data_IF_596427628488
#
_entry.id   IF_596427628488
#
_cell.length_a   1.000
_cell.length_b   1.000
_cell.length_c   1.000
_cell.angle_alpha   90.00
_cell.angle_beta   90.00
_cell.angle_gamma   90.00
#
_symmetry.space_group_name_H-M   'P 1'
#
loop_
_entity.id
_entity.type
_entity.pdbx_description
1 polymer ?
#
# COMPACT_ATOMS: atom_id res chain seq x y z
N UNK A 1 -1.64 14.37 -23.78
CA UNK A 1 0.02 13.82 -24.42
C UNK A 1 -0.06 14.13 -25.71
N UNK A 2 -0.96 13.90 -26.30
CA UNK A 2 -0.69 14.06 -28.04
C UNK A 2 -0.39 15.45 -28.38
N UNK A 3 -1.09 16.61 -27.88
CA UNK A 3 -1.03 17.92 -28.54
C UNK A 3 0.22 18.36 -28.32
N UNK A 4 1.12 17.60 -27.73
CA UNK A 4 2.28 18.39 -27.34
C UNK A 4 3.48 17.77 -27.85
N UNK A 5 3.20 15.89 -28.45
CA UNK A 5 3.93 15.37 -29.17
C UNK A 5 3.52 15.98 -30.59
N UNK A 6 2.57 16.41 -31.23
CA UNK A 6 2.48 16.85 -32.57
C UNK A 6 2.92 18.27 -33.01
N UNK A 7 3.00 18.83 -32.13
CA UNK A 7 3.89 20.23 -31.96
C UNK A 7 4.82 19.86 -32.09
N UNK A 8 5.51 19.21 -31.27
CA UNK A 8 7.10 18.73 -31.58
C UNK A 8 7.68 18.23 -32.88
N UNK A 9 6.44 17.72 -32.99
CA UNK A 9 6.28 17.03 -34.87
C UNK A 9 6.79 18.26 -35.90
N UNK A 10 5.52 18.94 -35.93
CA UNK A 10 5.61 20.19 -36.92
C UNK A 10 6.97 21.10 -36.54
N UNK A 11 7.38 21.20 -35.38
CA UNK A 11 8.62 22.23 -35.33
C UNK A 11 10.49 21.11 -35.02
N UNK A 12 10.07 20.11 -35.36
CA UNK A 12 11.41 19.62 -35.60
C UNK A 12 12.08 19.52 -36.30
N UNK A 13 11.77 19.79 -37.77
CA UNK A 13 12.39 20.20 -39.15
C UNK A 13 13.01 21.42 -39.05
N UNK A 14 12.27 22.57 -38.07
CA UNK A 14 13.31 23.75 -37.79
C UNK A 14 13.92 24.16 -36.94
N UNK A 15 14.32 23.19 -36.17
CA UNK A 15 14.98 23.38 -34.88
C UNK A 15 16.50 24.08 -35.34
N UNK A 16 17.06 25.20 -35.23
CA UNK A 16 18.37 25.29 -35.44
C UNK A 16 19.03 25.40 -34.04
N UNK A 17 20.44 25.04 -34.30
CA UNK A 17 20.99 24.86 -32.93
C UNK A 17 21.89 26.19 -32.84
N UNK A 18 21.65 26.78 -31.96
CA UNK A 18 22.36 27.52 -31.24
C UNK A 18 23.93 27.79 -31.34
N UNK A 19 24.90 28.75 -32.02
CA UNK A 19 26.17 28.82 -31.99
C UNK A 19 26.70 29.86 -31.41
N UNK A 20 27.85 29.56 -30.80
CA UNK A 20 28.33 30.48 -29.81
C UNK A 20 29.22 31.67 -30.49
N UNK A 21 28.72 32.81 -30.10
CA UNK A 21 29.27 33.98 -30.22
C UNK A 21 28.43 34.58 -32.03
N UNK A 22 27.22 33.62 -32.48
CA UNK A 22 26.21 34.08 -32.88
C UNK A 22 24.81 34.23 -32.87
N UNK A 23 24.45 35.35 -32.89
CA UNK A 23 23.18 35.29 -32.93
C UNK A 23 22.50 36.18 -33.62
N UNK A 24 21.03 35.31 -34.41
CA UNK A 24 20.21 35.45 -35.26
C UNK A 24 19.81 36.66 -35.87
N UNK A 25 19.58 36.94 -36.91
CA UNK A 25 18.64 38.04 -37.47
C UNK A 25 17.19 38.16 -36.86
N UNK A 26 17.30 39.49 -35.73
CA UNK A 26 16.22 40.18 -35.21
C UNK A 26 15.79 38.75 -33.86
N UNK A 27 17.23 38.05 -33.48
CA UNK A 27 17.13 37.73 -32.07
C UNK A 27 18.30 38.05 -31.46
N UNK A 28 17.82 38.43 -29.79
CA UNK A 28 18.83 39.13 -29.30
C UNK A 28 18.94 38.10 -27.54
N UNK A 29 20.35 37.17 -27.89
CA UNK A 29 20.48 36.04 -26.40
C UNK A 29 21.40 37.09 -25.51
N UNK A 30 20.83 36.54 -24.31
CA UNK A 30 21.32 37.37 -22.98
C UNK A 30 22.20 36.49 -22.60
N UNK A 31 22.05 36.21 -21.01
CA UNK A 31 22.36 35.43 -19.89
C UNK A 31 22.22 33.94 -20.36
N UNK A 32 20.28 33.41 -20.69
CA UNK A 32 19.99 32.67 -21.21
C UNK A 32 19.88 32.59 -21.84
N UNK A 33 20.51 31.05 -22.76
CA UNK A 33 20.39 30.71 -24.31
C UNK A 33 19.70 29.20 -23.90
N UNK A 34 18.98 29.17 -25.22
CA UNK A 34 18.61 28.19 -25.76
C UNK A 34 19.38 27.42 -25.90
N UNK A 35 18.86 25.58 -26.13
CA UNK A 35 20.07 24.65 -26.93
C UNK A 35 19.76 24.49 -28.29
N UNK A 36 18.49 25.28 -28.66
CA UNK A 36 17.65 25.14 -30.24
C UNK A 36 17.03 26.33 -30.15
N UNK A 37 16.69 26.87 -31.17
CA UNK A 37 16.09 28.43 -31.62
C UNK A 37 15.00 28.07 -33.08
N UNK A 38 14.11 28.52 -33.24
CA UNK A 38 13.41 28.51 -34.45
C UNK A 38 13.25 29.93 -35.26
N UNK A 39 12.92 29.79 -36.48
CA UNK A 39 12.70 31.34 -37.18
C UNK A 39 11.28 31.31 -36.69
N UNK A 40 10.70 32.81 -36.22
CA UNK A 40 9.71 33.38 -36.30
C UNK A 40 8.16 32.92 -36.90
N UNK A 41 8.83 33.26 -38.17
CA UNK A 41 7.91 32.46 -39.37
C UNK A 41 7.40 31.02 -39.43
N UNK A 42 8.08 30.03 -38.94
CA UNK A 42 8.16 28.53 -38.40
C UNK A 42 7.40 28.19 -37.29
N UNK A 43 7.23 29.55 -35.91
CA UNK A 43 6.80 29.46 -34.80
C UNK A 43 5.09 29.24 -34.56
N UNK A 44 5.14 28.80 -33.64
CA UNK A 44 3.59 29.20 -33.42
C UNK A 44 3.47 29.64 -31.68
N UNK A 45 1.97 30.58 -31.81
CA UNK A 45 1.97 31.36 -31.08
C UNK A 45 1.36 30.58 -29.49
N UNK A 46 2.29 30.81 -28.33
CA UNK A 46 1.28 30.40 -27.36
C UNK A 46 0.37 31.14 -26.18
N UNK A 47 -0.73 30.85 -25.56
CA UNK A 47 -0.86 31.34 -24.93
C UNK A 47 -0.37 31.22 -23.16
N UNK A 48 -0.07 32.01 -23.08
CA UNK A 48 0.80 31.68 -21.18
C UNK A 48 -0.14 32.36 -20.17
N UNK A 49 -0.47 31.52 -19.10
CA UNK A 49 -0.54 31.87 -17.41
C UNK A 49 0.64 32.02 -17.02
N UNK A 50 0.54 33.34 -16.07
CA UNK A 50 1.75 33.58 -15.19
C UNK A 50 0.91 34.29 -13.90
N UNK A 51 1.87 34.40 -12.99
CA UNK A 51 1.34 34.97 -11.62
C UNK A 51 1.73 36.55 -11.74
N UNK A 52 2.88 36.80 -11.76
CA UNK A 52 3.34 38.32 -11.79
C UNK A 52 4.10 38.40 -13.05
N UNK A 53 4.67 39.56 -13.68
CA UNK A 53 6.15 40.05 -14.41
C UNK A 53 6.98 40.32 -13.39
N UNK A 54 8.10 40.04 -13.39
CA UNK A 54 8.60 40.08 -12.71
C UNK A 54 10.35 40.85 -12.95
N UNK A 55 11.55 41.70 -12.60
CA UNK A 55 12.45 42.14 -13.26
C UNK A 55 13.53 41.12 -13.17
N UNK A 56 14.19 40.88 -14.68
CA UNK A 56 15.36 40.13 -14.89
C UNK A 56 16.15 40.40 -15.74
N UNK A 57 17.98 40.47 -15.32
CA UNK A 57 18.94 40.76 -16.31
C UNK A 57 19.09 39.63 -17.07
N UNK A 58 18.04 38.47 -17.05
CA UNK A 58 18.74 37.36 -17.40
C UNK A 58 18.00 37.37 -19.02
N UNK A 59 17.23 38.26 -19.54
CA UNK A 59 16.37 37.79 -20.95
C UNK A 59 16.47 39.49 -21.22
N UNK A 60 16.49 39.75 -22.85
CA UNK A 60 16.67 41.35 -23.51
C UNK A 60 15.64 42.10 -22.81
N UNK A 61 14.34 41.73 -22.42
CA UNK A 61 13.32 42.21 -22.19
C UNK A 61 13.03 42.76 -20.75
N UNK A 62 14.09 42.42 -19.94
CA UNK A 62 14.54 42.85 -18.74
C UNK A 62 13.77 42.76 -17.74
N UNK A 63 12.69 41.60 -17.91
CA UNK A 63 11.17 41.26 -17.58
C UNK A 63 11.49 39.27 -17.59
N UNK A 64 10.79 38.64 -16.63
CA UNK A 64 10.29 37.62 -16.63
C UNK A 64 9.25 37.07 -16.24
N UNK A 65 8.66 36.12 -16.31
CA UNK A 65 7.45 35.42 -16.01
C UNK A 65 7.22 34.59 -14.76
N UNK A 66 6.41 34.82 -13.94
CA UNK A 66 6.69 33.50 -12.73
C UNK A 66 5.67 32.46 -12.70
N UNK A 67 5.84 31.68 -12.74
CA UNK A 67 4.86 30.05 -12.93
C UNK A 67 4.42 30.58 -14.24
N UNK A 68 5.20 30.55 -14.92
CA UNK A 68 4.46 30.18 -16.41
C UNK A 68 4.01 29.08 -16.62
N UNK A 69 2.92 28.92 -17.13
CA UNK A 69 2.45 27.57 -17.71
C UNK A 69 1.47 28.29 -19.32
N UNK A 70 1.69 27.26 -20.20
CA UNK A 70 1.30 27.05 -21.58
C UNK A 70 -0.08 26.78 -21.05
N UNK A 71 -1.48 27.77 -21.48
CA UNK A 71 -3.02 27.44 -21.37
C UNK A 71 -3.20 27.19 -22.97
N UNK A 72 -2.80 27.66 -24.27
CA UNK A 72 -2.89 27.27 -25.00
C UNK A 72 -2.24 27.24 -26.01
N UNK A 73 -2.22 26.25 -27.37
CA UNK A 73 -1.42 26.86 -28.40
C UNK A 73 -2.46 27.56 -29.80
N UNK A 74 -1.73 28.65 -30.16
CA UNK A 74 -2.83 29.35 -30.83
C UNK A 74 -2.63 29.32 -32.54
N UNK A 75 -3.16 28.24 -32.82
CA UNK A 75 -3.37 27.72 -34.22
C UNK A 75 -3.99 28.69 -34.97
N UNK A 76 -4.78 29.11 -34.66
CA UNK A 76 -6.04 30.35 -34.77
C UNK A 76 -4.92 31.62 -35.09
N UNK A 77 -3.87 31.67 -35.19
CA UNK A 77 -3.44 33.28 -35.13
C UNK A 77 -1.86 32.88 -35.91
N UNK A 78 -1.52 33.58 -37.04
CA UNK A 78 -0.34 33.94 -37.19
C UNK A 78 1.02 34.54 -36.56
N UNK A 79 2.23 34.49 -36.55
CA UNK A 79 3.06 34.26 -35.47
C UNK A 79 3.65 35.79 -35.44
N UNK A 80 3.12 36.43 -36.47
CA UNK A 80 3.44 38.61 -36.20
C UNK A 80 2.03 39.30 -35.16
N UNK A 81 1.26 38.05 -35.10
CA UNK A 81 0.37 38.59 -34.11
C UNK A 81 0.25 38.64 -32.84
N UNK A 82 1.78 37.91 -32.60
CA UNK A 82 2.41 37.57 -30.92
C UNK A 82 2.22 39.18 -30.15
N UNK A 83 2.58 39.02 -28.69
CA UNK A 83 2.00 40.24 -28.18
C UNK A 83 3.56 41.05 -28.07
N UNK A 84 2.96 42.51 -28.68
CA UNK A 84 3.93 43.40 -28.72
C UNK A 84 4.79 44.31 -27.67
N UNK A 85 6.15 44.39 -27.71
CA UNK A 85 6.81 45.18 -26.34
C UNK A 85 5.56 46.25 -25.81
N UNK A 86 4.94 46.77 -26.68
CA UNK A 86 4.23 47.89 -25.96
C UNK A 86 3.03 47.78 -25.07
N UNK A 87 2.43 46.41 -25.96
CA UNK A 87 1.17 45.75 -25.17
C UNK A 87 1.97 45.17 -24.04
N UNK A 88 2.94 44.87 -24.05
CA UNK A 88 3.78 43.91 -22.52
C UNK A 88 3.80 44.72 -20.97
N UNK A 89 4.08 46.12 -21.67
CA UNK A 89 4.95 47.31 -21.06
C UNK A 89 3.39 47.49 -20.50
N UNK A 90 2.47 47.78 -21.19
CA UNK A 90 0.85 48.37 -21.07
C UNK A 90 0.51 46.97 -19.88
N UNK A 91 0.72 45.72 -20.06
CA UNK A 91 0.21 45.11 -19.40
C UNK A 91 1.05 44.81 -17.85
N UNK A 92 2.06 45.33 -17.74
CA UNK A 92 3.08 45.40 -16.51
C UNK A 92 3.01 46.59 -15.63
N UNK A 93 2.48 47.59 -16.41
CA UNK A 93 2.10 48.97 -15.61
C UNK A 93 0.95 49.06 -15.09
N UNK A 94 -0.09 48.17 -16.10
CA UNK A 94 -1.83 48.10 -15.53
C UNK A 94 -2.14 46.63 -14.13
N UNK A 95 -0.77 45.87 -14.59
CA UNK A 95 -0.87 45.06 -13.54
C UNK A 95 0.14 45.32 -12.52
N UNK A 96 0.60 46.24 -11.96
CA UNK A 96 1.99 46.94 -11.13
C UNK A 96 2.48 45.34 -10.84
N UNK A 97 2.78 44.42 -12.26
CA UNK A 97 3.46 43.37 -12.10
C UNK A 97 2.28 42.03 -11.77
N UNK A 98 1.37 42.12 -11.05
CA UNK A 98 1.03 41.27 -10.53
C UNK A 98 -0.36 40.83 -11.82
N UNK A 99 -0.26 39.53 -12.44
CA UNK A 99 -1.01 39.39 -13.63
C UNK A 99 -2.56 38.71 -12.93
N UNK A 100 -2.88 38.37 -12.01
CA UNK A 100 -3.91 37.81 -11.73
C UNK A 100 -4.76 38.40 -10.69
N UNK A 101 -4.57 40.16 -10.79
CA UNK A 101 -5.43 40.80 -9.66
C UNK A 101 -6.11 41.96 -10.92
N UNK A 102 -7.40 41.77 -11.61
CA UNK A 102 -8.29 42.22 -12.09
C UNK A 102 -9.79 41.31 -12.89
N UNK A 103 -10.38 41.35 -12.14
CA UNK A 103 -11.69 41.65 -12.72
C UNK A 103 -12.42 42.09 -11.17
N UNK A 104 -13.00 43.33 -11.73
CA UNK A 104 -13.83 44.00 -11.08
C UNK A 104 -13.82 45.68 -12.01
N UNK A 105 -14.40 45.66 -13.14
CA UNK A 105 -14.41 47.09 -13.97
C UNK A 105 -15.93 47.63 -12.73
N UNK A 106 -15.62 49.19 -12.13
CA UNK A 106 -16.55 49.83 -11.51
C UNK A 106 -17.42 50.15 -12.47
N UNK A 107 -18.65 50.01 -13.50
CA UNK A 107 -19.48 50.83 -14.11
C UNK A 107 -20.88 50.53 -13.85
N UNK A 108 -21.46 50.53 -13.06
CA UNK A 108 -22.62 51.06 -12.72
C UNK A 108 -23.40 51.28 -11.21
N UNK A 109 -23.47 52.51 -11.29
CA UNK A 109 -24.21 53.37 -10.59
C UNK A 109 -25.20 52.70 -10.07
N UNK A 110 -25.85 51.60 -9.19
CA UNK A 110 -27.50 52.27 -8.34
C UNK A 110 -27.51 51.36 -6.61
N UNK A 111 -27.44 52.29 -6.41
CA UNK A 111 -28.50 52.04 -5.00
C UNK A 111 -27.70 51.44 -3.70
N UNK A 112 -28.00 52.10 -3.09
CA UNK A 112 -27.19 51.90 -1.73
C UNK A 112 -27.69 50.35 -0.44
N UNK A 113 -26.58 50.36 0.23
CA UNK A 113 -26.61 49.58 1.46
C UNK A 113 -25.33 49.66 2.40
N UNK A 114 -24.91 49.30 3.40
CA UNK A 114 -24.48 50.33 4.46
C UNK A 114 -22.59 49.46 4.95
N UNK A 115 -21.72 50.32 4.85
CA UNK A 115 -20.19 49.94 5.08
C UNK A 115 -20.31 48.88 6.04
N UNK A 116 -19.98 47.77 5.20
CA UNK A 116 -19.08 46.54 5.89
C UNK A 116 -17.91 46.84 6.23
N UNK A 117 -17.02 46.90 7.67
CA UNK A 117 -16.15 47.18 8.02
C UNK A 117 -15.26 45.96 6.88
N UNK A 118 -13.99 46.58 6.22
CA UNK A 118 -12.78 45.76 5.92
C UNK A 118 -12.67 45.03 6.70
N UNK A 119 -12.39 43.73 6.42
CA UNK A 119 -11.89 42.43 7.15
C UNK A 119 -10.64 43.00 6.58
N UNK A 120 -9.76 43.17 7.13
CA UNK A 120 -8.60 43.19 6.07
C UNK A 120 -7.95 41.68 5.72
N UNK A 121 -7.78 41.60 4.48
CA UNK A 121 -7.51 39.74 3.98
C UNK A 121 -6.17 39.76 4.44
N UNK A 122 -6.17 38.86 5.49
CA UNK A 122 -4.77 38.25 5.04
C UNK A 122 -3.73 38.54 3.78
N UNK A 123 -2.90 38.91 3.98
CA UNK A 123 -1.72 39.02 3.00
C UNK A 123 -1.65 37.34 2.41
N UNK A 124 -1.50 36.82 1.13
CA UNK A 124 -1.71 35.49 0.94
C UNK A 124 -0.33 34.95 1.42
N UNK A 125 -0.32 34.14 2.26
CA UNK A 125 0.66 33.39 3.05
C UNK A 125 0.90 32.43 2.63
N UNK A 126 1.73 31.27 3.03
CA UNK A 126 1.86 29.92 2.74
C UNK A 126 0.83 29.26 2.94
N UNK A 127 -0.18 28.20 3.33
CA UNK A 127 -1.07 27.45 3.54
C UNK A 127 -0.62 26.77 4.94
N UNK A 128 -1.43 26.98 5.98
CA UNK A 128 -1.33 26.41 7.29
C UNK A 128 -0.57 25.06 7.44
N UNK A 129 -0.84 24.23 6.73
CA UNK A 129 0.24 22.71 6.34
C UNK A 129 1.47 22.58 5.68
N UNK A 130 1.92 23.84 5.51
CA UNK A 130 3.04 24.55 5.01
C UNK A 130 3.88 25.56 6.26
N UNK A 131 3.12 25.63 7.06
CA UNK A 131 3.67 26.97 7.94
C UNK A 131 4.02 25.75 9.13
N UNK A 132 5.44 26.23 9.81
CA UNK A 132 6.11 25.74 10.84
C UNK A 132 4.76 26.45 12.04
N UNK A 133 4.65 25.61 12.84
CA UNK A 133 4.50 26.39 14.38
C UNK A 133 4.91 27.27 15.21
N UNK A 134 4.27 28.36 15.86
CA UNK A 134 4.63 28.94 16.45
C UNK A 134 4.57 28.58 17.90
N UNK A 135 6.58 28.43 17.73
CA UNK A 135 6.86 27.45 19.22
C UNK A 135 7.72 28.55 20.10
N UNK A 136 7.47 30.30 19.64
CA UNK A 136 7.62 30.90 20.45
C UNK A 136 6.94 31.11 22.53
N UNK A 137 7.43 30.78 23.67
CA UNK A 137 7.06 30.26 24.67
C UNK A 137 6.64 29.49 25.26
N UNK A 138 6.55 28.20 24.23
CA UNK A 138 6.59 26.42 24.65
C UNK A 138 6.99 26.54 25.86
N UNK A 139 6.78 25.99 27.24
CA UNK A 139 7.23 25.42 28.33
C UNK A 139 7.92 24.10 28.02
N UNK A 140 9.09 23.24 28.45
CA UNK A 140 9.30 21.95 28.19
C UNK A 140 9.05 21.46 29.37
N UNK A 141 8.48 20.18 29.15
CA UNK A 141 7.83 19.48 30.27
C UNK A 141 8.68 18.29 30.51
N UNK A 142 9.14 17.41 29.73
CA UNK A 142 9.71 16.87 29.46
C UNK A 142 11.23 16.67 28.71
N UNK A 143 12.16 15.76 29.11
CA UNK A 143 13.82 15.71 28.55
C UNK A 143 13.70 14.45 27.12
N UNK A 144 12.52 14.21 26.81
CA UNK A 144 12.82 12.56 26.30
C UNK A 144 13.64 12.85 25.05
N UNK A 145 12.87 13.87 24.03
CA UNK A 145 13.67 13.95 22.87
C UNK A 145 15.04 14.52 23.04
N UNK A 146 15.21 15.10 23.71
CA UNK A 146 16.60 16.14 23.94
C UNK A 146 18.06 15.89 23.07
N UNK A 147 18.28 16.80 22.11
CA UNK A 147 19.39 16.88 21.33
C UNK A 147 18.89 15.76 20.27
N UNK A 148 18.05 15.67 19.83
CA UNK A 148 17.22 15.07 18.53
C UNK A 148 16.42 16.30 17.84
N UNK A 149 16.85 16.30 16.67
CA UNK A 149 15.67 17.22 15.86
C UNK A 149 15.07 16.72 14.92
N UNK A 150 14.13 16.63 14.24
CA UNK A 150 12.66 16.42 13.39
C UNK A 150 12.39 16.78 12.55
N UNK A 151 11.92 16.49 11.25
CA UNK A 151 11.36 17.18 10.18
C UNK A 151 10.03 16.25 10.42
N UNK A 152 8.47 17.25 10.13
CA UNK A 152 7.31 16.47 10.35
C UNK A 152 6.61 17.12 9.17
N UNK A 153 6.18 15.87 8.55
CA UNK A 153 5.75 15.70 6.92
C UNK A 153 4.26 15.83 6.86
N UNK A 154 3.54 14.99 7.79
CA UNK A 154 2.10 14.95 7.91
C UNK A 154 1.44 15.37 9.45
N UNK A 155 0.01 15.21 9.68
CA UNK A 155 -0.69 15.06 10.34
C UNK A 155 -0.59 13.69 11.02
N UNK A 156 -1.77 13.75 12.07
CA UNK A 156 -1.60 11.98 12.36
C UNK A 156 -2.51 11.92 13.22
N UNK A 157 -3.00 11.50 13.10
CA UNK A 157 -5.01 10.85 13.38
C UNK A 157 -5.82 12.19 13.51
N UNK A 158 -5.92 13.00 14.76
CA UNK A 158 -6.89 14.44 15.27
C UNK A 158 -5.84 15.51 15.23
N UNK A 159 -4.69 14.92 15.39
CA UNK A 159 -4.02 15.82 15.42
C UNK A 159 -2.61 16.53 14.24
N UNK A 160 -2.91 17.58 14.12
CA UNK A 160 -2.41 18.77 13.21
C UNK A 160 -0.69 18.35 12.92
N UNK A 161 -0.58 19.02 11.69
CA UNK A 161 1.19 19.02 11.80
C UNK A 161 2.07 19.97 12.62
N UNK A 162 1.36 21.24 13.30
CA UNK A 162 1.58 21.93 14.50
C UNK A 162 1.62 21.51 15.38
N UNK A 163 0.47 20.85 15.82
CA UNK A 163 0.32 20.09 17.24
C UNK A 163 1.39 19.46 17.48
N UNK A 164 1.89 18.59 16.15
CA UNK A 164 2.70 17.15 16.57
C UNK A 164 4.32 18.28 16.77
N UNK A 165 4.58 19.24 16.15
CA UNK A 165 5.42 20.15 16.41
C UNK A 165 5.85 20.99 17.78
N UNK A 166 4.49 21.31 18.27
CA UNK A 166 4.64 21.53 19.52
C UNK A 166 4.56 20.63 20.56
N UNK A 167 4.37 19.99 20.19
CA UNK A 167 4.30 18.12 21.20
C UNK A 167 5.44 17.94 21.44
N UNK A 168 6.81 18.01 20.21
CA UNK A 168 7.97 17.47 19.94
C UNK A 168 8.89 18.38 20.85
N UNK A 169 8.82 19.82 20.87
CA UNK A 169 9.44 20.94 21.45
C UNK A 169 9.01 20.71 23.00
N UNK A 170 7.60 20.32 23.79
CA UNK A 170 7.10 20.41 24.87
C UNK A 170 8.18 19.09 25.37
N UNK A 171 8.52 18.14 24.85
CA UNK A 171 9.33 16.95 24.80
C UNK A 171 11.27 17.13 24.95
N UNK A 172 11.39 18.34 24.42
CA UNK A 172 12.74 18.63 24.67
C UNK A 172 13.42 18.18 23.41
N UNK A 173 12.75 18.37 22.04
CA UNK A 173 13.09 17.89 21.08
C UNK A 173 13.17 19.26 19.88
N UNK A 174 13.89 19.13 18.75
CA UNK A 174 13.86 20.37 17.84
C UNK A 174 13.02 19.94 16.50
N UNK A 175 12.37 21.18 16.08
CA UNK A 175 11.66 20.84 14.72
C UNK A 175 12.14 21.48 13.55
N UNK A 176 12.62 21.00 12.25
CA UNK A 176 13.08 21.99 11.21
C UNK A 176 11.63 21.38 10.49
N UNK A 177 12.04 22.33 9.34
CA UNK A 177 10.69 22.16 8.05
C UNK A 177 11.17 21.61 6.95
N UNK A 178 12.68 21.91 7.08
CA UNK A 178 13.38 20.35 5.72
C UNK A 178 14.24 19.82 6.70
N UNK A 179 14.53 18.45 6.59
CA UNK A 179 15.56 17.74 7.21
C UNK A 179 16.97 18.22 5.98
N UNK A 180 17.98 18.26 7.46
CA UNK A 180 19.60 18.61 7.16
C UNK A 180 20.34 17.82 7.80
N UNK A 181 21.09 18.09 7.69
CA UNK A 181 22.86 16.84 8.00
C UNK A 181 22.44 16.68 9.67
N UNK A 182 21.78 17.01 10.50
CA UNK A 182 21.95 16.84 12.19
C UNK A 182 20.32 16.17 12.26
N UNK A 183 19.43 16.57 11.48
CA UNK A 183 18.27 15.83 11.52
C UNK A 183 17.95 14.20 11.67
N UNK A 184 17.90 14.18 13.48
CA UNK A 184 17.58 12.69 13.42
C UNK A 184 16.96 11.63 12.97
N UNK A 185 15.25 11.70 12.45
CA UNK A 185 14.25 11.25 11.89
C UNK A 185 13.87 12.53 11.14
N UNK A 186 12.77 12.27 9.69
CA UNK A 186 11.78 12.19 9.51
C UNK A 186 10.20 11.82 9.67
N UNK A 187 8.99 12.79 10.20
CA UNK A 187 8.13 11.89 10.67
C UNK A 187 6.78 11.92 9.90
N UNK A 188 6.27 10.71 9.86
CA UNK A 188 5.34 10.66 8.62
C UNK A 188 4.12 9.67 9.08
N UNK A 189 2.78 10.02 9.04
CA UNK A 189 1.59 8.38 9.66
C UNK A 189 1.68 8.20 7.89
N UNK A 190 1.65 8.57 6.61
CA UNK A 190 1.92 7.88 5.41
C UNK A 190 2.46 8.25 4.31
N UNK A 191 2.57 7.41 3.44
CA UNK A 191 3.90 6.92 2.27
C UNK A 191 3.33 8.24 1.33
N UNK A 192 3.35 9.73 1.95
CA UNK A 192 3.40 10.50 1.09
C UNK A 192 4.41 11.31 -0.35
N UNK A 193 3.95 11.94 -1.50
CA UNK A 193 5.07 12.29 -2.69
C UNK A 193 6.07 12.41 -1.63
N UNK A 194 6.13 13.67 -0.84
CA UNK A 194 7.44 14.30 0.46
C UNK A 194 8.15 13.36 0.52
N UNK A 195 6.96 11.81 1.63
CA UNK A 195 8.44 10.82 1.90
C UNK A 195 8.00 9.57 0.83
N UNK A 196 8.31 9.86 -0.58
CA UNK A 196 8.46 8.84 -1.25
C UNK A 196 9.86 9.95 -1.96
N UNK A 197 10.06 10.80 -2.16
CA UNK A 197 10.94 11.50 -2.27
C UNK A 197 12.28 11.76 -1.92
N UNK A 198 11.79 12.14 0.01
CA UNK A 198 12.83 11.99 0.22
C UNK A 198 13.69 10.62 0.92
N UNK A 199 12.86 9.16 0.65
CA UNK A 199 13.18 8.10 1.02
C UNK A 199 14.13 7.93 -0.88
N UNK A 200 14.04 8.30 -1.64
CA UNK A 200 15.13 8.02 -2.75
C UNK A 200 15.95 8.60 -2.54
N UNK A 201 16.23 9.73 -1.71
CA UNK A 201 17.61 10.25 -1.47
C UNK A 201 18.16 9.49 -0.41
N UNK A 202 17.83 8.67 0.01
CA UNK A 202 18.59 7.54 0.95
C UNK A 202 18.80 8.34 2.14
N UNK A 203 19.21 9.22 2.57
CA UNK A 203 19.91 9.72 3.49
C UNK A 203 19.38 9.98 5.10
N UNK A 204 18.23 10.05 4.90
CA UNK A 204 16.86 10.40 6.29
C UNK A 204 16.04 8.95 6.36
N UNK A 205 16.24 8.70 7.60
CA UNK A 205 15.15 7.64 7.75
C UNK A 205 13.59 8.09 7.72
N UNK A 206 12.65 7.74 7.54
CA UNK A 206 11.20 8.19 7.63
C UNK A 206 10.64 7.43 8.69
N UNK A 207 10.55 7.49 10.03
CA UNK A 207 9.74 6.68 11.40
C UNK A 207 8.29 7.10 11.22
N UNK A 208 7.12 6.41 11.70
CA UNK A 208 5.84 6.72 11.72
C UNK A 208 5.76 7.27 13.03
N UNK A 209 4.58 8.42 13.07
CA UNK A 209 4.17 9.22 14.29
C UNK A 209 3.66 7.99 14.85
N UNK A 210 3.04 7.02 15.14
CA UNK A 210 2.35 6.23 15.92
C UNK A 210 3.68 5.77 17.09
N UNK A 211 5.08 5.39 16.25
CA UNK A 211 5.67 5.45 17.44
C UNK A 211 6.45 5.95 18.17
N UNK A 212 6.67 7.67 17.73
CA UNK A 212 7.49 8.72 18.79
C UNK A 212 5.70 9.02 19.40
N UNK A 213 4.46 8.68 19.28
CA UNK A 213 3.80 9.19 20.04
C UNK A 213 3.18 8.19 21.03
N UNK A 214 3.24 6.90 21.02
CA UNK A 214 3.76 5.82 22.06
C UNK A 214 4.55 5.97 22.78
N UNK A 215 5.96 6.31 22.58
CA UNK A 215 7.39 7.08 23.25
C UNK A 215 6.28 7.90 24.19
N UNK A 216 6.22 9.45 23.68
CA UNK A 216 5.63 10.10 24.85
C UNK A 216 4.35 9.22 25.28
N UNK A 217 3.73 8.81 25.05
CA UNK A 217 2.56 8.15 25.92
C UNK A 217 2.68 7.59 27.35
N UNK A 218 4.24 6.45 26.74
CA UNK A 218 4.54 5.63 27.83
C UNK A 218 5.41 6.65 29.18
N UNK A 219 5.60 7.86 29.17
CA UNK A 219 6.41 8.30 29.86
C UNK A 219 7.65 7.88 30.18
N UNK A 220 8.37 7.27 29.41
CA UNK A 220 9.70 6.73 29.39
C UNK A 220 10.56 7.61 29.56
N UNK A 221 12.00 7.92 30.12
CA UNK A 221 12.48 8.65 30.01
C UNK A 221 13.75 8.71 28.67
N UNK A 222 13.75 7.52 27.99
CA UNK A 222 14.96 7.52 26.93
C UNK A 222 13.91 7.22 25.71
N UNK A 223 14.06 7.55 24.81
CA UNK A 223 13.37 7.00 23.75
C UNK A 223 13.58 5.83 23.39
N UNK A 224 12.37 5.25 23.02
CA UNK A 224 12.94 3.91 22.76
C UNK A 224 13.67 3.21 20.89
N UNK A 225 14.31 2.24 21.29
CA UNK A 225 14.91 2.45 19.93
C UNK A 225 13.44 1.31 18.74
N UNK A 226 13.64 1.81 17.62
CA UNK A 226 12.89 2.00 17.23
C UNK A 226 13.05 0.74 16.13
N UNK A 227 11.87 0.04 15.65
CA UNK A 227 11.76 -1.55 15.05
C UNK A 227 11.66 -1.32 13.42
N UNK A 228 11.73 -2.06 12.58
CA UNK A 228 11.72 -2.02 11.14
C UNK A 228 10.07 -1.87 10.93
N UNK A 229 9.37 -2.26 11.63
CA UNK A 229 7.62 -1.60 11.45
C UNK A 229 7.69 -0.50 12.06
N UNK A 230 8.53 0.55 12.63
CA UNK A 230 8.22 1.66 12.87
C UNK A 230 8.63 2.49 11.62
N UNK A 231 9.16 2.03 11.04
CA UNK A 231 10.00 2.82 9.79
C UNK A 231 8.94 2.35 8.45
N UNK A 232 8.84 3.52 7.87
CA UNK A 232 7.89 3.91 6.82
C UNK A 232 9.27 3.37 5.46
N UNK A 233 10.63 4.34 5.96
CA UNK A 233 12.12 4.42 4.55
C UNK A 233 13.03 4.12 5.32
N UNK A 234 14.21 3.26 5.47
CA UNK A 234 14.80 3.78 6.32
C UNK A 234 16.59 3.19 5.10
N UNK A 235 17.22 4.26 5.47
CA UNK A 235 18.67 5.26 5.49
C UNK A 235 19.41 3.27 5.35
N UNK A 236 20.81 3.64 4.60
CA UNK A 236 21.02 2.45 3.94
C UNK A 236 22.04 2.14 5.89
N UNK A 237 22.78 2.86 6.63
CA UNK A 237 23.19 3.21 7.87
C UNK A 237 22.29 2.65 8.81
N UNK A 238 21.45 3.18 8.77
CA UNK A 238 20.07 2.60 9.55
C UNK A 238 18.99 1.20 9.31
N UNK A 239 19.55 0.71 8.09
CA UNK A 239 19.30 -0.53 7.78
C UNK A 239 20.56 -1.51 7.92
N UNK A 240 21.32 -1.61 8.20
CA UNK A 240 22.91 -2.35 8.43
C UNK A 240 22.64 -2.49 9.99
N UNK A 241 22.59 -1.80 10.82
CA UNK A 241 22.42 -1.63 12.03
C UNK A 241 21.17 -2.75 12.76
N UNK A 242 20.19 -2.46 11.62
CA UNK A 242 19.27 -2.89 12.10
C UNK A 242 19.17 -4.97 11.85
N UNK A 243 20.04 -4.63 10.70
CA UNK A 243 20.10 -6.49 9.90
C UNK A 243 20.64 -7.36 11.05
N UNK A 244 21.59 -6.41 12.01
CA UNK A 244 22.37 -7.62 12.95
C UNK A 244 20.84 -8.21 14.06
N UNK A 245 20.01 -7.29 14.45
CA UNK A 245 18.97 -7.52 15.29
C UNK A 245 17.92 -8.22 14.40
N UNK A 246 17.81 -7.47 14.08
CA UNK A 246 16.20 -7.95 13.16
C UNK A 246 16.65 -9.33 11.52
N UNK A 247 15.86 -10.35 11.13
CA UNK A 247 15.69 -10.72 10.28
C UNK A 247 15.18 -9.76 8.84
N UNK A 248 15.50 -10.11 7.24
CA UNK A 248 14.99 -10.13 6.40
C UNK A 248 13.85 -9.76 6.09
N UNK A 249 12.34 -10.15 7.28
CA UNK A 249 10.70 -9.72 7.59
C UNK A 249 10.84 -8.40 8.65
N UNK A 250 11.72 -8.49 9.24
CA UNK A 250 11.72 -7.65 10.59
C UNK A 250 11.26 -8.36 12.09
N UNK A 251 11.36 -9.85 12.03
CA UNK A 251 11.26 -10.54 13.07
C UNK A 251 12.85 -10.70 14.09
N UNK A 252 12.56 -10.30 15.14
CA UNK A 252 14.08 -10.22 16.34
C UNK A 252 14.31 -12.03 16.38
N UNK A 253 16.13 -11.50 16.25
CA UNK A 253 16.84 -12.65 17.04
C UNK A 253 16.71 -12.60 18.11
N UNK A 254 16.75 -11.85 19.07
CA UNK A 254 16.66 -11.56 20.18
C UNK A 254 15.48 -12.03 21.45
N UNK A 255 14.53 -11.00 20.34
CA UNK A 255 13.05 -11.59 21.40
C UNK A 255 12.28 -11.97 20.70
N UNK A 256 11.24 -12.99 21.50
CA UNK A 256 10.07 -13.29 21.17
C UNK A 256 9.15 -12.58 20.39
N UNK A 257 8.38 -13.38 19.69
CA UNK A 257 7.65 -12.59 18.90
C UNK A 257 6.36 -12.43 19.68
N UNK A 258 5.98 -10.94 19.57
CA UNK A 258 4.12 -10.73 19.56
C UNK A 258 3.12 -11.16 18.75
N UNK A 259 1.86 -10.82 18.25
CA UNK A 259 0.94 -11.29 17.45
C UNK A 259 0.95 -9.95 16.85
N UNK A 260 1.26 -9.24 17.17
CA UNK A 260 1.63 -7.72 16.47
C UNK A 260 2.74 -7.96 15.28
N UNK A 261 4.05 -7.96 15.89
CA UNK A 261 5.13 -8.45 15.68
C UNK A 261 5.37 -9.63 13.87
N UNK A 262 4.83 -10.49 14.78
CA UNK A 262 4.43 -11.48 13.65
C UNK A 262 3.83 -11.38 12.64
N UNK A 263 2.35 -10.69 12.61
CA UNK A 263 1.52 -10.01 11.79
C UNK A 263 2.28 -9.39 10.96
N UNK A 264 3.41 -8.28 10.96
CA UNK A 264 4.26 -7.42 10.31
C UNK A 264 5.10 -8.08 9.51
N UNK A 265 5.57 -9.21 10.26
CA UNK A 265 6.36 -10.34 9.45
C UNK A 265 6.30 -10.79 8.38
N UNK A 266 5.05 -11.91 8.69
CA UNK A 266 4.05 -12.45 7.56
C UNK A 266 3.78 -11.52 6.55
N UNK A 267 3.34 -10.75 6.49
CA UNK A 267 3.00 -9.46 5.82
C UNK A 267 4.09 -9.33 5.20
N UNK A 268 5.45 -8.89 5.56
CA UNK A 268 6.26 -8.86 4.43
C UNK A 268 6.88 -9.54 3.73
N UNK A 269 7.03 -11.24 4.00
CA UNK A 269 7.25 -12.13 3.42
C UNK A 269 6.50 -12.39 1.91
N UNK A 270 5.19 -11.97 2.39
CA UNK A 270 3.88 -12.01 1.36
C UNK A 270 4.22 -10.36 0.41
N UNK A 271 4.70 -9.54 0.80
CA UNK A 271 5.20 -7.92 0.32
C UNK A 271 6.30 -8.73 -0.84
N UNK A 272 7.51 -9.41 -0.18
CA UNK A 272 8.94 -9.06 -1.12
C UNK A 272 8.63 -10.72 -2.28
N UNK A 273 7.22 -11.33 -1.98
CA UNK A 273 6.96 -12.78 -2.80
C UNK A 273 7.83 -13.85 -1.99
N UNK A 274 8.25 -13.80 -0.98
CA UNK A 274 8.77 -15.18 -0.97
C UNK A 274 8.12 -16.30 -0.04
N UNK A 275 6.52 -16.07 -0.01
CA UNK A 275 5.70 -16.75 -0.12
C UNK A 275 5.93 -18.16 -0.37
N UNK A 276 5.98 -18.85 0.61
CA UNK A 276 5.87 -20.60 -0.44
C UNK A 276 4.20 -21.19 -0.33
N UNK A 277 4.45 -21.40 -1.53
CA UNK A 277 2.99 -22.94 -1.51
C UNK A 277 3.39 -23.99 -0.74
N UNK A 278 2.78 -24.53 0.58
CA UNK A 278 3.23 -25.49 1.27
C UNK A 278 2.36 -26.63 0.56
N UNK A 279 2.72 -27.68 0.31
CA UNK A 279 2.05 -29.20 0.03
C UNK A 279 1.37 -29.56 1.33
N UNK A 280 0.49 -30.75 1.30
CA UNK A 280 -0.12 -31.18 2.29
C UNK A 280 0.57 -32.06 3.28
N UNK A 281 1.87 -33.09 2.31
CA UNK A 281 3.05 -33.55 3.00
C UNK A 281 3.75 -32.42 3.80
N UNK A 282 4.22 -30.92 3.59
CA UNK A 282 4.70 -30.22 4.30
C UNK A 282 4.03 -29.44 5.29
N UNK A 283 2.91 -29.87 5.80
CA UNK A 283 1.78 -29.52 6.96
C UNK A 283 1.52 -30.33 7.25
N UNK A 284 1.77 -31.69 7.29
CA UNK A 284 1.68 -32.44 8.31
C UNK A 284 2.99 -33.19 8.95
N UNK A 285 4.43 -32.28 8.08
CA UNK A 285 5.59 -32.33 8.92
C UNK A 285 5.65 -31.18 10.25
N UNK A 286 5.04 -29.84 9.66
CA UNK A 286 4.89 -28.94 10.72
C UNK A 286 3.96 -29.58 11.37
N UNK A 287 3.08 -30.27 11.60
CA UNK A 287 1.94 -30.74 12.38
C UNK A 287 2.62 -31.85 13.42
N UNK A 288 3.32 -32.73 12.89
CA UNK A 288 4.08 -33.22 13.73
C UNK A 288 5.06 -32.23 15.01
N UNK A 289 5.93 -31.72 14.46
CA UNK A 289 6.57 -30.74 14.71
C UNK A 289 5.94 -30.10 15.64
N UNK A 290 5.13 -29.29 15.57
CA UNK A 290 4.46 -28.04 16.63
C UNK A 290 3.66 -29.07 17.44
N UNK A 291 2.70 -30.23 17.16
CA UNK A 291 2.04 -30.78 18.26
C UNK A 291 2.66 -32.10 18.79
N UNK A 292 2.29 -32.42 20.07
CA UNK A 292 2.79 -33.71 21.09
C UNK A 292 1.55 -34.66 20.51
N UNK A 293 0.78 -34.56 19.64
CA UNK A 293 -0.16 -35.58 18.61
C UNK A 293 -0.45 -35.20 17.86
N UNK A 294 -1.62 -35.57 16.89
CA UNK A 294 -2.64 -35.38 16.27
C UNK A 294 -3.24 -33.69 16.18
N UNK A 295 -2.59 -32.97 14.98
CA UNK A 295 -3.14 -31.72 15.08
C UNK A 295 -5.02 -31.33 14.96
N UNK A 296 -5.28 -30.85 16.15
CA UNK A 296 -6.84 -30.30 16.47
C UNK A 296 -6.96 -29.80 14.82
N UNK A 297 -6.45 -29.07 13.98
CA UNK A 297 -6.82 -28.15 13.19
C UNK A 297 -6.27 -28.59 11.55
N UNK A 298 -5.60 -30.07 11.64
CA UNK A 298 -5.09 -30.94 11.02
C UNK A 298 -5.64 -32.21 10.78
N UNK A 299 -6.51 -32.76 11.53
CA UNK A 299 -6.90 -34.45 12.03
C UNK A 299 -7.16 -35.15 10.88
N UNK A 300 -7.67 -34.85 9.58
CA UNK A 300 -7.48 -35.78 8.62
C UNK A 300 -6.55 -35.23 7.56
N UNK A 301 -5.21 -34.82 7.80
CA UNK A 301 -4.43 -34.53 7.07
C UNK A 301 -3.77 -35.61 6.43
N UNK A 302 -3.21 -35.47 5.15
CA UNK A 302 -3.36 -36.71 4.47
C UNK A 302 -4.16 -37.65 3.66
N UNK A 303 -5.49 -37.34 4.48
CA UNK A 303 -6.48 -38.12 4.18
C UNK A 303 -7.19 -37.92 2.94
N UNK A 304 -7.57 -38.89 2.27
CA UNK A 304 -7.77 -38.95 0.81
C UNK A 304 -9.40 -39.66 0.56
N UNK A 305 -10.04 -38.82 0.66
CA UNK A 305 -11.75 -39.56 1.00
C UNK A 305 -12.49 -39.60 0.01
N UNK A 306 -13.68 -40.50 -0.58
CA UNK A 306 -15.17 -40.49 -1.48
C UNK A 306 -15.97 -40.61 -0.77
N UNK A 307 -16.75 -39.92 -0.77
CA UNK A 307 -17.75 -39.69 -0.06
C UNK A 307 -19.19 -40.40 -1.44
N UNK A 308 -19.98 -41.33 -0.49
CA UNK A 308 -21.20 -41.88 -1.30
C UNK A 308 -22.46 -41.14 -1.39
N UNK A 309 -22.44 -39.82 -1.54
CA UNK A 309 -23.45 -39.04 -2.18
C UNK A 309 -24.78 -39.04 -3.02
N UNK A 310 -23.97 -39.43 -4.31
CA UNK A 310 -24.58 -39.58 -4.95
C UNK A 310 -25.51 -40.93 -5.46
N UNK A 311 -26.31 -40.75 -6.57
CA UNK A 311 -27.05 -41.92 -6.91
C UNK A 311 -26.39 -43.20 -7.51
N UNK A 312 -25.68 -42.68 -8.33
CA UNK A 312 -24.60 -43.34 -8.83
C UNK A 312 -23.07 -43.35 -8.38
N UNK A 313 -22.36 -44.50 -8.35
CA UNK A 313 -20.98 -44.52 -7.64
C UNK A 313 -19.81 -43.39 -9.01
N UNK A 314 -19.41 -42.90 -9.00
CA UNK A 314 -18.25 -42.16 -9.74
C UNK A 314 -18.88 -41.44 -10.54
N UNK A 315 -20.37 -40.87 -10.68
CA UNK A 315 -21.03 -39.99 -11.05
C UNK A 315 -21.61 -38.83 -10.40
N UNK A 316 -20.52 -37.65 -10.24
CA UNK A 316 -21.07 -36.53 -9.58
C UNK A 316 -21.98 -35.73 -10.48
N UNK A 317 -22.65 -36.04 -11.82
CA UNK A 317 -24.19 -35.44 -12.25
C UNK A 317 -25.09 -36.24 -11.80
N UNK A 318 -25.07 -37.24 -11.50
CA UNK A 318 -26.34 -38.42 -10.41
C UNK A 318 -26.97 -37.41 -9.47
N UNK A 319 -28.08 -37.61 -9.72
CA UNK A 319 -29.09 -36.58 -8.14
C UNK A 319 -28.10 -37.28 -6.86
N UNK A 320 -28.23 -36.12 -5.96
CA UNK A 320 -27.56 -36.50 -4.63
C UNK A 320 -28.68 -36.89 -3.78
N UNK A 321 -28.48 -38.35 -3.02
CA UNK A 321 -29.50 -39.24 -2.78
C UNK A 321 -28.99 -39.02 -0.99
N UNK A 322 -27.55 -38.52 -0.51
CA UNK A 322 -27.44 -38.69 1.11
C UNK A 322 -26.95 -37.22 1.26
N UNK A 323 -27.41 -36.86 2.75
CA UNK A 323 -26.71 -35.90 3.52
C UNK A 323 -25.15 -35.65 3.55
N UNK A 324 -24.48 -36.45 2.87
CA UNK A 324 -23.02 -36.24 3.70
C UNK A 324 -22.06 -35.03 3.01
N UNK A 325 -23.03 -33.96 2.49
CA UNK A 325 -22.27 -32.53 2.40
C UNK A 325 -21.61 -32.12 3.11
N UNK A 326 -22.25 -32.14 4.46
CA UNK A 326 -21.55 -31.34 5.70
C UNK A 326 -20.45 -32.06 6.49
N UNK A 327 -20.74 -33.50 6.25
CA UNK A 327 -19.77 -34.22 6.67
C UNK A 327 -18.31 -33.69 5.83
N UNK A 328 -18.87 -33.82 4.59
CA UNK A 328 -17.42 -33.67 3.34
C UNK A 328 -16.91 -32.41 3.77
N UNK A 329 -17.51 -31.20 4.38
CA UNK A 329 -17.06 -29.64 4.32
C UNK A 329 -16.30 -30.05 5.46
N UNK A 330 -16.81 -30.72 6.58
CA UNK A 330 -16.02 -30.88 8.06
C UNK A 330 -14.59 -31.83 7.93
N UNK A 331 -14.82 -32.80 6.99
CA UNK A 331 -13.27 -33.56 6.59
C UNK A 331 -12.34 -32.44 5.79
N UNK A 332 -13.15 -31.94 4.67
CA UNK A 332 -12.18 -31.10 4.30
C UNK A 332 -11.53 -29.79 4.91
N UNK A 333 -12.45 -29.15 5.58
CA UNK A 333 -11.83 -28.15 6.53
C UNK A 333 -10.60 -28.50 7.78
N UNK A 334 -11.01 -30.01 8.10
CA UNK A 334 -9.84 -30.13 9.07
C UNK A 334 -8.45 -31.01 8.18
N UNK A 335 -8.36 -30.85 7.25
CA UNK A 335 -6.86 -31.16 5.92
C UNK A 335 -7.47 -32.47 5.46
N UNK A 336 -8.58 -32.58 5.22
CA UNK A 336 -8.58 -33.93 3.88
C UNK A 336 -9.21 -33.41 3.19
N UNK A 337 -9.24 -34.37 2.07
CA UNK A 337 -9.13 -33.51 0.54
C UNK A 337 -10.56 -34.79 0.05
N UNK A 338 -11.55 -34.27 -0.16
CA UNK A 338 -12.45 -34.77 -1.13
C UNK A 338 -12.21 -35.50 -2.50
N UNK A 339 -12.55 -36.55 -2.96
CA UNK A 339 -12.43 -37.19 -4.22
C UNK A 339 -13.45 -37.48 -5.04
N UNK A 340 -14.05 -37.19 -5.91
CA UNK A 340 -14.82 -37.72 -6.59
C UNK A 340 -15.37 -38.61 -7.05
N UNK A 341 -13.88 -39.75 -7.05
CA UNK A 341 -13.76 -41.10 -7.58
C UNK A 341 -12.96 -41.83 -6.43
N UNK A 342 -13.21 -43.20 -6.42
CA UNK A 342 -12.34 -44.22 -5.74
C UNK A 342 -11.28 -44.21 -6.68
N UNK A 343 -9.96 -43.57 -6.40
CA UNK A 343 -8.41 -43.51 -6.82
C UNK A 343 -7.96 -44.46 -6.55
N UNK A 344 -6.42 -44.78 -6.77
CA UNK A 344 -5.50 -45.51 -6.16
C UNK A 344 -5.34 -45.08 -4.65
N UNK A 345 -4.82 -43.93 -4.51
CA UNK A 345 -4.50 -43.02 -3.89
C UNK A 345 -5.87 -42.55 -2.44
N UNK A 346 -7.02 -43.11 -2.41
CA UNK A 346 -8.07 -42.90 -2.00
C UNK A 346 -7.83 -43.79 -0.57
N UNK A 347 -7.89 -43.52 0.68
CA UNK A 347 -7.37 -43.74 1.84
C UNK A 347 -8.80 -44.40 2.54
N UNK A 348 -9.90 -43.76 2.71
CA UNK A 348 -11.31 -43.46 3.17
C UNK A 348 -12.68 -42.94 2.11
N UNK A 349 -13.29 -44.28 2.04
CA UNK A 349 -14.64 -44.36 1.67
C UNK A 349 -15.58 -44.19 3.02
N UNK A 350 -16.75 -42.75 2.84
CA UNK A 350 -17.20 -42.47 3.87
C UNK A 350 -19.04 -42.52 2.60
N UNK A 351 -19.41 -43.75 3.82
CA UNK A 351 -21.10 -44.14 3.53
C UNK A 351 -22.07 -43.57 4.30
N UNK A 352 -23.00 -43.00 4.50
CA UNK A 352 -24.08 -42.47 5.29
C UNK A 352 -24.81 -43.80 6.16
N UNK A 353 -24.59 -43.39 7.17
CA UNK A 353 -25.19 -44.29 8.66
C UNK A 353 -25.97 -44.92 8.47
N UNK A 354 -27.10 -44.06 7.71
CA UNK A 354 -28.37 -45.00 7.75
C UNK A 354 -29.10 -45.31 6.19
N UNK A 355 -27.89 -45.16 5.23
CA UNK A 355 -28.13 -44.89 3.62
C UNK A 355 -26.97 -46.18 3.15
N UNK A 356 -27.22 -47.32 2.94
CA UNK A 356 -26.26 -48.62 2.75
C UNK A 356 -26.42 -49.05 1.60
N UNK A 357 -27.17 -47.97 0.24
CA UNK A 357 -27.30 -48.92 -0.78
C UNK A 357 -26.04 -49.25 -1.35
N UNK A 358 -24.69 -48.58 -1.85
CA UNK A 358 -23.83 -49.23 -2.27
C UNK A 358 -23.03 -49.73 -1.97
N UNK A 359 -22.83 -49.92 -0.54
CA UNK A 359 -21.82 -50.66 0.24
C UNK A 359 -21.44 -52.08 -0.22
N UNK A 360 -22.43 -53.41 -0.92
CA UNK A 360 -21.87 -54.33 -0.91
C UNK A 360 -20.82 -53.94 -2.84
N UNK A 361 -21.22 -52.66 -2.90
CA UNK A 361 -20.42 -52.52 -4.37
C UNK A 361 -19.34 -51.72 -4.14
N UNK A 362 -19.51 -51.05 -2.81
CA UNK A 362 -18.18 -50.40 -2.62
C UNK A 362 -17.06 -51.52 -1.72
N UNK A 363 -17.67 -52.11 -0.85
CA UNK A 363 -17.11 -53.72 -0.08
C UNK A 363 -16.26 -54.65 -1.28
N UNK A 364 -17.26 -54.27 -2.75
CA UNK A 364 -16.46 -55.32 -4.05
C UNK A 364 -15.29 -54.55 -4.48
N UNK A 365 -15.68 -53.42 -4.74
CA UNK A 365 -14.11 -52.24 -5.16
C UNK A 365 -13.10 -52.39 -4.41
N UNK A 366 -13.43 -52.51 -2.87
CA UNK A 366 -12.39 -52.70 -1.85
C UNK A 366 -11.63 -53.86 -1.60
N UNK A 367 -12.43 -55.01 -2.01
CA UNK A 367 -11.74 -56.11 -2.13
C UNK A 367 -11.02 -56.48 -3.80
N UNK A 368 -10.86 -55.63 -4.49
CA UNK A 368 -10.51 -55.87 -5.64
C UNK A 368 -8.97 -55.13 -5.75
N UNK A 369 -9.30 -54.11 -4.87
CA UNK A 369 -7.78 -53.33 -4.62
C UNK A 369 -6.26 -53.91 -3.89
N UNK A 370 -4.89 -53.68 -4.31
CA UNK A 370 -4.10 -54.05 -3.60
C UNK A 370 -4.17 -53.52 -2.15
N UNK A 371 -4.48 -52.03 -1.84
CA UNK A 371 -4.26 -51.17 -0.86
C UNK A 371 -5.60 -51.36 -0.57
N UNK A 372 -6.38 -51.64 0.36
CA UNK A 372 -7.80 -51.43 1.00
C UNK A 372 -7.49 -49.81 1.89
N UNK A 373 -9.17 -49.39 1.33
CA UNK A 373 -8.96 -48.16 1.88
C UNK A 373 -10.38 -48.16 3.21
N UNK A 374 -9.80 -47.43 4.31
CA UNK A 374 -11.03 -48.01 5.24
C UNK A 374 -12.39 -47.05 4.83
N UNK A 375 -13.58 -47.96 5.42
CA UNK A 375 -15.09 -47.58 4.94
C UNK A 375 -15.68 -47.48 6.53
N UNK A 376 -15.93 -46.46 6.61
CA UNK A 376 -16.50 -45.11 7.51
C UNK A 376 -17.57 -44.84 7.11
N UNK A 377 -18.28 -44.52 8.29
CA UNK A 377 -19.64 -43.90 8.50
C UNK A 377 -19.40 -42.08 8.18
N UNK A 378 -20.41 -41.41 8.23
CA UNK A 378 -20.63 -39.77 8.45
C UNK A 378 -20.19 -39.67 10.27
N UNK A 379 -20.67 -40.29 10.96
CA UNK A 379 -20.44 -40.68 12.47
C UNK A 379 -19.02 -40.63 12.97
N UNK A 380 -17.91 -41.41 12.31
CA UNK A 380 -17.01 -41.21 11.94
C UNK A 380 -16.28 -39.79 12.34
N UNK A 381 -16.80 -39.03 11.41
CA UNK A 381 -16.16 -37.13 10.80
C UNK A 381 -16.53 -36.67 12.80
N UNK A 382 -18.42 -37.13 12.60
CA UNK A 382 -18.79 -36.43 13.47
C UNK A 382 -17.82 -36.42 14.64
N UNK A 383 -17.90 -37.51 15.13
CA UNK A 383 -17.60 -37.85 16.55
C UNK A 383 -15.07 -36.99 16.40
N UNK A 384 -14.76 -37.30 15.30
CA UNK A 384 -13.62 -37.06 15.22
C UNK A 384 -13.80 -35.38 15.51
N UNK A 385 -14.82 -35.04 14.81
CA UNK A 385 -14.58 -33.44 14.76
C UNK A 385 -15.26 -32.61 16.42
N UNK A 386 -16.08 -33.55 16.89
CA UNK A 386 -16.55 -32.89 17.77
C UNK A 386 -15.09 -33.25 19.23
N UNK A 387 -14.51 -34.27 19.28
CA UNK A 387 -13.53 -34.95 20.42
C UNK A 387 -11.95 -33.97 19.54
N UNK A 388 -12.02 -33.53 18.53
CA UNK A 388 -11.04 -32.84 17.66
C UNK A 388 -9.96 -33.78 18.11
N UNK A 389 -9.89 -35.09 17.58
CA UNK A 389 -8.93 -35.59 17.84
C UNK A 389 -9.51 -37.17 16.33
N UNK A 390 -8.61 -37.37 15.41
CA UNK A 390 -9.15 -38.56 14.53
C UNK A 390 -9.22 -39.83 15.74
N UNK A 391 -10.93 -40.26 15.27
CA UNK A 391 -11.53 -41.98 15.76
C UNK A 391 -10.75 -43.06 15.18
N UNK A 392 -10.44 -43.91 15.53
CA UNK A 392 -9.94 -45.05 15.28
C UNK A 392 -10.73 -45.88 13.88
N UNK A 393 -10.76 -45.93 12.65
CA UNK A 393 -11.49 -46.17 11.45
C UNK A 393 -11.75 -47.84 12.23
N UNK A 394 -11.54 -48.30 12.80
CA UNK A 394 -11.55 -49.85 13.20
C UNK A 394 -13.01 -50.08 14.13
N UNK A 395 -13.69 -49.10 14.41
CA UNK A 395 -14.56 -48.92 15.88
C UNK A 395 -16.01 -48.70 15.82
N UNK A 396 -16.09 -48.29 13.98
CA UNK A 396 -17.50 -47.68 13.35
C UNK A 396 -17.25 -48.07 12.34
N UNK A 397 -16.68 -49.52 11.84
CA UNK A 397 -16.75 -50.75 10.87
C UNK A 397 -18.49 -50.22 10.62
N UNK A 398 -19.24 -50.16 9.02
CA UNK A 398 -20.44 -50.73 8.55
C UNK A 398 -20.49 -52.13 8.69
N UNK A 399 -21.04 -52.34 9.73
CA UNK A 399 -21.19 -54.00 9.20
C UNK A 399 -22.42 -54.48 8.72
N UNK A 400 -21.80 -55.19 7.21
CA UNK A 400 -22.95 -55.88 6.72
C UNK A 400 -24.16 -56.34 7.63
N UNK A 401 -25.80 -56.43 7.37
CA UNK A 401 -26.65 -57.09 8.15
C UNK A 401 -26.35 -58.77 8.21
N UNK A 402 -25.48 -59.34 7.28
CA UNK A 402 -24.87 -60.77 7.39
C UNK A 402 -24.12 -61.00 8.96
N UNK A 403 -23.34 -59.92 9.24
CA UNK A 403 -22.43 -60.31 10.25
C UNK A 403 -23.09 -59.63 11.62
N UNK A 404 -24.58 -58.81 11.87
CA UNK A 404 -25.14 -58.55 12.92
C UNK A 404 -25.62 -59.98 13.46
N UNK A 405 -25.91 -60.78 12.57
CA UNK A 405 -26.49 -62.20 12.54
C UNK A 405 -25.58 -63.13 13.68
N UNK A 406 -23.92 -62.90 13.36
CA UNK A 406 -22.97 -63.56 13.54
C UNK A 406 -22.44 -63.07 14.64
N UNK A 407 -22.28 -61.96 15.57
CA UNK A 407 -22.43 -61.05 17.10
C UNK A 407 -22.91 -61.48 17.72
N UNK A 408 -24.18 -61.53 17.58
CA UNK A 408 -25.34 -62.08 18.42
C UNK A 408 -25.71 -63.87 18.90
N UNK A 409 -25.25 -64.55 18.16
CA UNK A 409 -24.89 -66.07 18.62
C UNK A 409 -23.46 -66.46 18.59
N UNK A 410 -22.93 -66.04 19.84
CA UNK A 410 -21.73 -66.42 20.99
C UNK A 410 -22.48 -66.15 22.20
N UNK A 411 -22.43 -66.92 23.01
CA UNK A 411 -22.76 -67.14 24.40
C UNK A 411 -21.75 -66.45 25.33
#
# INVERSE_FOLDING_TARGET
MDELAELLQKLSPHWQRVRIGYNPPGLVWTKEKPDVWIAPHNSHIVEIKATEIVESRSFKMNHTLRFPRVEKIRYDKNWSECLTTIEFENLRKEASGKLYSRHVKPDDDSDGSPKKKRQMKELPTLASQFRGADLSGISQTSALLSNKEFCVFTSWKTLTKQEIETKIVENGGTVVQNPGPDTFCVLASECTLRVRNIAKVGHYDVARLDWLMAAMEQGVRVLPLWTPADLLSISPQTSEALATQFDKYGDSYTQPATLESLKYSLAQVEKLGDAVQLTPEDLADFDIELFSGPSPYGMFRLCYAYFDKYEKIHDPTSKEISNLYLSELDFCFYGGKSTAFIEEQTTHVVVHSKFLQHLAEIQAINHQRPHKFHLVTDVWIEESVKTRTRQDERSLVVMSTRDMAVCLAVP
#
